data_IF_380382907879
#
_entry.id   IF_380382907879
#
_cell.length_a   1.000
_cell.length_b   1.000
_cell.length_c   1.000
_cell.angle_alpha   90.00
_cell.angle_beta   90.00
_cell.angle_gamma   90.00
#
_symmetry.space_group_name_H-M   'P 1'
#
loop_
_entity.id
_entity.type
_entity.pdbx_description
1 polymer ?
#
# COMPACT_ATOMS: atom_id res chain seq x y z
N UNK A 1 -15.19 -10.11 -18.30
CA UNK A 1 -15.05 -8.67 -17.27
C UNK A 1 -15.28 -10.11 -15.93
N UNK A 2 -16.64 -10.14 -15.59
CA UNK A 2 -16.42 -11.07 -13.82
C UNK A 2 -15.58 -12.04 -13.86
N UNK A 3 -15.45 -12.95 -14.97
CA UNK A 3 -14.82 -14.64 -14.46
C UNK A 3 -13.45 -14.08 -14.64
N UNK A 4 -12.95 -13.00 -15.47
CA UNK A 4 -11.47 -12.43 -15.05
C UNK A 4 -11.48 -11.79 -14.03
N UNK A 5 -11.72 -11.00 -13.51
CA UNK A 5 -11.65 -9.75 -12.26
C UNK A 5 -11.94 -11.33 -10.89
N UNK A 6 -12.37 -12.07 -11.43
CA UNK A 6 -12.54 -12.97 -10.24
C UNK A 6 -11.54 -13.81 -10.38
N UNK A 7 -11.02 -14.65 -10.73
CA UNK A 7 -9.70 -15.11 -11.41
C UNK A 7 -8.21 -14.09 -11.24
N UNK A 8 -8.53 -13.02 -11.46
CA UNK A 8 -7.28 -11.68 -11.15
C UNK A 8 -7.40 -12.17 -9.38
N UNK A 9 -8.39 -11.48 -8.93
CA UNK A 9 -8.31 -11.90 -7.51
C UNK A 9 -7.65 -12.64 -6.41
N UNK A 10 -7.97 -14.12 -7.22
CA UNK A 10 -7.86 -15.42 -7.14
C UNK A 10 -6.35 -15.51 -6.77
N UNK A 11 -5.65 -15.20 -8.24
CA UNK A 11 -4.68 -14.67 -8.13
C UNK A 11 -3.48 -13.90 -7.36
N UNK A 12 -3.91 -13.09 -7.22
CA UNK A 12 -3.19 -11.88 -6.16
C UNK A 12 -3.26 -12.46 -4.89
N UNK A 13 -4.35 -13.50 -4.42
CA UNK A 13 -4.32 -14.46 -3.02
C UNK A 13 -2.79 -14.82 -3.14
N UNK A 14 -2.87 -15.92 -4.24
CA UNK A 14 -1.63 -16.99 -4.49
C UNK A 14 -0.59 -16.04 -4.13
N UNK A 15 -0.24 -15.01 -5.23
CA UNK A 15 0.92 -14.25 -5.21
C UNK A 15 1.32 -13.34 -3.95
N UNK A 16 0.34 -12.78 -3.09
CA UNK A 16 0.66 -12.80 -1.83
C UNK A 16 1.35 -13.42 -0.78
N UNK A 17 0.68 -14.47 -0.62
CA UNK A 17 1.06 -16.01 -0.06
C UNK A 17 2.38 -16.52 -0.40
N UNK A 18 2.56 -16.17 -1.54
CA UNK A 18 4.13 -16.58 -2.29
C UNK A 18 5.15 -15.84 -1.78
N UNK A 19 4.86 -14.78 -1.84
CA UNK A 19 5.65 -13.30 -1.66
C UNK A 19 6.34 -13.76 -0.37
N UNK A 20 4.96 -13.64 0.41
CA UNK A 20 5.39 -13.80 1.96
C UNK A 20 6.26 -15.37 2.54
N UNK A 21 5.94 -16.44 1.56
CA UNK A 21 6.44 -17.65 1.50
C UNK A 21 8.08 -17.86 1.32
N UNK A 22 8.40 -16.56 0.13
CA UNK A 22 9.72 -16.33 -0.10
C UNK A 22 10.44 -15.62 0.55
N UNK A 23 9.95 -14.84 1.75
CA UNK A 23 10.63 -13.85 2.89
C UNK A 23 10.85 -12.15 1.90
N UNK A 24 9.77 -11.81 0.85
CA UNK A 24 9.64 -10.91 0.54
C UNK A 24 8.76 -10.18 0.91
N UNK A 25 9.39 -9.09 1.91
CA UNK A 25 8.68 -8.04 2.39
C UNK A 25 8.09 -6.61 1.57
N UNK A 26 6.78 -7.03 1.21
CA UNK A 26 6.44 -5.83 0.22
C UNK A 26 5.36 -5.52 1.55
N UNK A 27 5.10 -4.13 1.71
CA UNK A 27 4.04 -3.58 2.77
C UNK A 27 2.83 -3.31 2.18
N UNK A 28 2.68 -2.88 1.22
CA UNK A 28 1.58 -2.88 0.38
C UNK A 28 1.02 -3.43 -0.56
N UNK A 29 1.85 -5.13 -0.80
CA UNK A 29 1.42 -6.15 -1.53
C UNK A 29 1.23 -5.71 -2.78
N UNK A 30 2.08 -4.55 -3.63
CA UNK A 30 2.00 -4.06 -4.79
C UNK A 30 2.45 -4.80 -5.69
N UNK A 31 3.22 -5.85 -5.79
CA UNK A 31 4.14 -6.75 -6.65
C UNK A 31 3.04 -8.04 -6.51
N UNK A 32 2.59 -8.49 -5.77
CA UNK A 32 0.92 -9.19 -5.22
C UNK A 32 -0.08 -9.20 -6.82
N UNK A 33 -0.51 -7.43 -6.22
CA UNK A 33 -1.72 -7.16 -7.37
C UNK A 33 -1.45 -6.99 -8.57
N UNK A 34 -0.07 -6.52 -9.06
CA UNK A 34 0.23 -6.29 -10.27
C UNK A 34 1.19 -7.46 -11.17
N UNK A 35 1.74 -8.36 -10.39
CA UNK A 35 1.95 -9.58 -11.09
C UNK A 35 1.13 -10.19 -11.29
N UNK A 36 0.34 -10.73 -10.06
CA UNK A 36 -0.57 -11.26 -10.08
C UNK A 36 -1.87 -11.24 -10.89
N UNK A 37 -2.41 -9.99 -10.64
CA UNK A 37 -3.25 -9.71 -11.85
C UNK A 37 -3.34 -9.26 -12.98
N UNK A 38 -1.95 -8.65 -13.69
CA UNK A 38 -1.30 -8.62 -14.86
C UNK A 38 -1.25 -9.63 -15.54
N UNK A 39 -0.36 -10.21 -14.82
CA UNK A 39 0.25 -11.98 -15.79
C UNK A 39 -1.60 -12.33 -15.99
N UNK A 40 -2.35 -12.82 -15.03
CA UNK A 40 -3.63 -13.27 -15.22
C UNK A 40 -4.33 -12.55 -16.43
N UNK A 41 -4.51 -11.40 -16.41
CA UNK A 41 -4.75 -10.42 -17.60
C UNK A 41 -4.20 -10.89 -19.36
N UNK A 42 -3.07 -11.00 -19.11
CA UNK A 42 -2.07 -11.37 -20.08
C UNK A 42 -2.47 -12.79 -20.83
N UNK A 43 -2.69 -13.66 -19.74
CA UNK A 43 -3.68 -15.32 -20.68
C UNK A 43 -4.82 -15.23 -20.56
N UNK A 44 -5.28 -14.34 -19.85
CA UNK A 44 -7.02 -14.14 -20.45
C UNK A 44 -7.26 -13.63 -21.76
N UNK A 45 -6.32 -12.72 -22.45
CA UNK A 45 -6.48 -12.69 -23.63
C UNK A 45 -6.95 -13.24 -24.43
N UNK A 46 -5.77 -14.48 -24.66
CA UNK A 46 -6.03 -15.62 -25.87
C UNK A 46 -7.29 -16.37 -25.72
N UNK A 47 -7.62 -16.37 -24.26
CA UNK A 47 -8.79 -16.90 -23.75
C UNK A 47 -10.18 -16.64 -23.90
N UNK A 48 -10.54 -15.58 -23.58
CA UNK A 48 -12.05 -14.83 -23.79
C UNK A 48 -11.74 -13.37 -25.06
N UNK A 49 -11.07 -13.04 -25.76
CA UNK A 49 -11.37 -12.31 -26.80
C UNK A 49 -12.22 -12.33 -27.80
N UNK A 50 -13.00 -12.01 -27.87
CA UNK A 50 -14.34 -11.65 -29.12
C UNK A 50 -13.59 -11.21 -30.21
N UNK A 51 -13.68 -11.60 -31.52
CA UNK A 51 -13.46 -11.16 -32.69
C UNK A 51 -14.35 -10.53 -33.16
N UNK A 52 -14.91 -9.54 -33.11
CA UNK A 52 -16.55 -8.65 -32.95
C UNK A 52 -16.34 -8.07 -34.95
N UNK A 53 -16.34 -9.14 -35.39
CA UNK A 53 -16.59 -8.43 -37.41
C UNK A 53 -15.32 -8.23 -37.69
N UNK A 54 -15.42 -7.72 -39.08
CA UNK A 54 -14.10 -6.79 -39.86
C UNK A 54 -14.37 -5.61 -38.36
N UNK A 55 -13.21 -4.73 -38.26
CA UNK A 55 -13.07 -3.79 -37.51
C UNK A 55 -13.72 -2.94 -38.55
N UNK A 56 -14.26 -1.70 -38.18
CA UNK A 56 -15.23 -0.45 -38.94
C UNK A 56 -14.52 0.64 -39.61
N UNK A 57 -12.93 -0.19 -40.19
CA UNK A 57 -12.76 -0.08 -41.45
C UNK A 57 -12.83 -1.28 -42.81
N UNK A 58 -13.66 -2.26 -42.31
CA UNK A 58 -14.11 -2.79 -43.29
C UNK A 58 -12.76 -4.15 -43.53
N UNK A 59 -11.63 -4.00 -42.72
CA UNK A 59 -10.08 -5.09 -43.18
C UNK A 59 -10.24 -5.94 -42.38
N UNK A 60 -10.52 -7.13 -43.43
CA UNK A 60 -10.06 -8.71 -42.57
C UNK A 60 -8.63 -8.77 -41.96
N UNK A 61 -8.64 -8.10 -41.02
CA UNK A 61 -7.29 -9.05 -40.12
C UNK A 61 -7.30 -9.51 -40.22
N UNK A 62 -6.16 -10.48 -40.49
CA UNK A 62 -5.73 -11.74 -41.14
C UNK A 62 -4.73 -12.03 -39.07
N UNK A 63 -5.32 -11.53 -38.14
CA UNK A 63 -4.71 -11.63 -37.23
C UNK A 63 -5.57 -11.61 -36.32
N UNK A 64 -6.82 -12.10 -36.93
CA UNK A 64 -8.00 -12.61 -35.80
C UNK A 64 -7.55 -13.50 -35.03
N UNK A 65 -7.04 -13.20 -33.69
CA UNK A 65 -6.61 -13.94 -32.46
C UNK A 65 -7.96 -15.14 -31.97
N UNK A 66 -7.74 -16.36 -32.61
CA UNK A 66 -8.82 -16.87 -32.11
C UNK A 66 -8.58 -17.07 -30.63
N UNK A 67 -9.66 -16.96 -30.10
CA UNK A 67 -10.28 -17.03 -28.79
C UNK A 67 -10.26 -18.68 -28.99
N UNK A 68 -10.05 -19.05 -27.39
CA UNK A 68 -10.19 -20.41 -27.01
C UNK A 68 -11.66 -20.48 -26.77
N UNK A 69 -12.31 -19.91 -26.34
CA UNK A 69 -13.58 -20.18 -25.89
C UNK A 69 -14.82 -19.73 -27.15
N UNK A 70 -14.48 -18.69 -27.95
CA UNK A 70 -15.44 -18.26 -28.76
C UNK A 70 -15.45 -19.13 -30.17
N UNK A 71 -13.89 -18.93 -30.69
CA UNK A 71 -13.49 -19.96 -31.75
C UNK A 71 -12.52 -21.34 -31.75
N UNK A 72 -13.13 -22.22 -31.69
CA UNK A 72 -11.98 -23.57 -31.31
C UNK A 72 -11.52 -23.70 -32.53
N UNK A 73 -9.80 -23.41 -32.74
CA UNK A 73 -9.20 -23.83 -33.70
C UNK A 73 -8.05 -24.18 -32.94
N UNK A 74 -7.48 -25.71 -32.72
CA UNK A 74 -6.75 -26.04 -31.60
C UNK A 74 -4.91 -25.79 -32.04
N UNK A 75 -4.78 -25.46 -33.16
CA UNK A 75 -3.22 -24.48 -34.19
C UNK A 75 -3.55 -23.65 -33.56
N UNK A 76 -4.41 -22.68 -33.52
CA UNK A 76 -4.16 -21.17 -33.28
C UNK A 76 -4.14 -20.47 -32.11
N UNK A 77 -5.05 -21.17 -31.11
CA UNK A 77 -5.80 -20.88 -29.85
C UNK A 77 -4.51 -21.31 -28.96
N UNK A 78 -3.42 -22.47 -29.58
CA UNK A 78 -2.24 -22.68 -28.85
C UNK A 78 -1.28 -21.80 -29.46
N UNK A 79 -1.33 -21.25 -30.43
CA UNK A 79 -0.10 -19.85 -30.70
C UNK A 79 -0.86 -18.76 -30.19
N UNK A 80 -1.84 -18.19 -29.80
CA UNK A 80 -2.84 -17.71 -28.96
C UNK A 80 -1.89 -17.39 -27.30
N UNK A 81 -2.03 -18.35 -26.99
CA UNK A 81 -1.22 -18.84 -25.27
C UNK A 81 0.52 -18.90 -25.38
N UNK A 82 1.15 -19.69 -26.52
CA UNK A 82 2.22 -19.43 -26.67
C UNK A 82 2.71 -17.50 -26.91
N UNK A 83 2.40 -16.85 -27.66
CA UNK A 83 2.45 -15.72 -27.68
C UNK A 83 2.13 -14.63 -26.67
N UNK A 84 1.04 -15.19 -25.70
CA UNK A 84 1.11 -14.71 -24.36
C UNK A 84 2.08 -15.01 -23.70
N UNK A 85 2.69 -15.92 -23.78
CA UNK A 85 3.74 -16.65 -22.79
C UNK A 85 5.08 -15.68 -22.90
N UNK A 86 5.40 -15.37 -24.60
CA UNK A 86 6.42 -14.62 -24.87
C UNK A 86 5.89 -13.57 -24.33
N UNK A 87 4.88 -13.07 -24.42
CA UNK A 87 4.83 -11.20 -24.34
C UNK A 87 4.73 -11.45 -22.68
N UNK A 88 4.52 -11.88 -21.72
CA UNK A 88 4.79 -11.94 -20.25
C UNK A 88 6.29 -12.38 -20.31
N UNK A 89 6.78 -13.12 -20.59
CA UNK A 89 8.40 -13.35 -20.09
C UNK A 89 9.26 -11.83 -20.82
N UNK A 90 8.13 -11.29 -22.30
CA UNK A 90 9.62 -9.85 -22.36
C UNK A 90 9.15 -8.73 -21.66
N UNK A 91 7.99 -8.80 -21.27
CA UNK A 91 7.59 -7.25 -20.38
C UNK A 91 8.32 -7.68 -18.70
N UNK A 92 8.16 -8.96 -18.21
CA UNK A 92 8.86 -8.80 -17.37
C UNK A 92 10.37 -8.93 -17.30
N UNK A 93 10.83 -9.29 -18.34
CA UNK A 93 12.92 -9.31 -18.64
C UNK A 93 13.00 -7.75 -18.92
N UNK A 94 12.12 -6.80 -19.74
CA UNK A 94 12.14 -5.70 -20.06
C UNK A 94 12.32 -4.53 -19.02
N UNK A 95 11.11 -4.79 -17.82
CA UNK A 95 11.06 -4.30 -16.30
C UNK A 95 11.85 -4.61 -15.72
N UNK A 96 12.42 -5.88 -15.10
CA UNK A 96 13.50 -6.07 -14.66
C UNK A 96 14.93 -5.79 -14.79
N UNK A 97 15.34 -5.96 -16.65
CA UNK A 97 16.44 -5.35 -16.53
C UNK A 97 16.45 -3.42 -16.11
N UNK A 98 15.53 -2.66 -16.81
CA UNK A 98 15.54 -1.45 -16.20
C UNK A 98 15.37 -0.76 -14.62
N UNK A 99 14.46 -1.59 -14.25
CA UNK A 99 14.36 -2.00 -12.44
C UNK A 99 15.52 -1.62 -11.64
N UNK A 100 16.39 -3.22 -11.97
CA UNK A 100 17.48 -3.40 -11.29
C UNK A 100 18.80 -2.10 -11.73
N UNK A 101 18.76 -1.51 -13.16
CA UNK A 101 19.46 -0.87 -13.43
C UNK A 101 19.38 0.54 -12.26
N UNK A 102 18.05 0.74 -12.46
CA UNK A 102 17.52 2.06 -11.49
C UNK A 102 17.95 1.93 -10.07
N UNK A 103 17.56 0.93 -9.50
CA UNK A 103 18.03 0.40 -8.25
C UNK A 103 19.50 0.66 -7.59
N UNK A 104 20.47 -0.41 -8.96
CA UNK A 104 21.33 -0.22 -8.91
C UNK A 104 22.52 1.22 -8.79
N UNK A 105 21.95 2.15 -9.38
CA UNK A 105 22.45 3.38 -9.58
C UNK A 105 22.04 3.88 -8.54
N UNK A 106 20.98 3.73 -8.15
CA UNK A 106 20.43 4.02 -6.67
C UNK A 106 21.09 4.30 -5.07
N UNK A 107 21.46 2.48 -5.52
CA UNK A 107 22.32 1.83 -4.38
C UNK A 107 23.98 2.35 -4.51
N UNK A 108 24.52 2.64 -5.51
CA UNK A 108 25.34 3.05 -5.71
C UNK A 108 25.80 4.71 -5.05
N UNK A 109 24.91 5.56 -5.46
CA UNK A 109 24.49 6.88 -4.70
C UNK A 109 24.07 6.77 -3.19
N UNK A 110 24.02 5.96 -2.81
CA UNK A 110 23.53 5.25 -1.12
C UNK A 110 21.99 6.27 -0.95
N UNK A 111 20.79 6.27 -1.95
CA UNK A 111 19.59 6.90 -1.67
C UNK A 111 18.76 5.81 -1.54
N UNK A 112 18.98 4.50 -1.85
CA UNK A 112 17.96 3.61 -1.86
C UNK A 112 17.39 3.02 -0.21
N UNK A 113 17.77 3.59 0.63
CA UNK A 113 17.29 3.14 2.34
C UNK A 113 18.00 4.03 3.13
N UNK A 114 17.33 4.68 3.85
CA UNK A 114 17.59 5.30 5.18
C UNK A 114 18.61 4.68 6.05
N UNK A 115 19.08 5.23 7.26
CA UNK A 115 19.50 4.72 8.47
C UNK A 115 19.01 3.63 9.21
N UNK A 116 19.47 2.31 9.69
CA UNK A 116 19.11 1.79 10.47
C UNK A 116 18.41 2.75 11.82
N UNK A 117 19.03 3.26 12.74
CA UNK A 117 18.83 4.38 13.26
C UNK A 117 17.48 5.17 12.91
N UNK A 118 17.52 5.85 11.83
CA UNK A 118 16.51 6.23 11.55
C UNK A 118 15.10 6.12 11.02
N UNK A 119 15.08 4.68 10.57
CA UNK A 119 13.98 3.23 10.68
C UNK A 119 13.56 2.51 11.48
N UNK A 120 14.29 3.02 12.66
CA UNK A 120 13.93 2.61 13.83
C UNK A 120 12.99 3.80 14.64
N UNK A 121 13.30 5.18 14.79
CA UNK A 121 13.01 6.33 14.98
C UNK A 121 11.75 6.55 14.32
N UNK A 122 12.03 6.01 12.80
CA UNK A 122 10.68 6.61 12.49
C UNK A 122 10.85 7.62 11.61
N UNK A 123 10.77 7.54 9.94
CA UNK A 123 11.12 8.12 9.05
C UNK A 123 10.20 9.97 9.26
N UNK A 124 9.26 9.94 9.68
CA UNK A 124 8.37 11.31 10.26
C UNK A 124 9.14 12.16 11.01
N UNK A 125 9.82 11.36 12.15
CA UNK A 125 10.07 12.21 12.86
C UNK A 125 11.26 12.72 12.36
N UNK A 126 12.18 12.21 11.75
CA UNK A 126 13.89 12.51 11.08
C UNK A 126 12.99 13.77 10.12
N UNK A 127 12.27 13.43 9.27
CA UNK A 127 11.78 14.67 7.89
C UNK A 127 11.12 15.41 8.58
N UNK A 128 9.90 15.39 9.36
CA UNK A 128 8.63 16.65 9.34
C UNK A 128 9.21 16.95 10.92
N UNK A 129 10.09 16.39 11.78
CA UNK A 129 10.33 16.93 13.31
C UNK A 129 9.44 16.67 14.07
N UNK A 130 8.07 15.84 13.75
CA UNK A 130 7.11 15.61 14.36
C UNK A 130 6.09 14.18 14.17
N UNK A 131 5.96 13.52 15.38
CA UNK A 131 5.39 12.26 14.76
C UNK A 131 4.28 12.14 14.35
N UNK A 132 3.75 11.46 13.12
CA UNK A 132 2.57 11.12 12.30
C UNK A 132 1.00 10.70 12.75
N UNK A 133 1.29 10.63 14.74
CA UNK A 133 0.29 10.15 15.56
C UNK A 133 0.18 11.23 17.31
N UNK A 134 -0.68 11.20 17.92
CA UNK A 134 -0.18 11.30 19.16
C UNK A 134 0.93 10.65 19.79
N UNK A 135 1.94 11.04 20.82
CA UNK A 135 3.06 11.10 21.24
C UNK A 135 2.44 9.73 22.32
N UNK A 136 1.39 9.79 22.72
CA UNK A 136 0.60 8.91 23.88
C UNK A 136 0.18 7.24 22.99
N UNK A 137 0.12 7.23 21.65
CA UNK A 137 -0.06 5.97 20.46
C UNK A 137 1.13 5.20 20.32
N UNK A 138 2.36 6.50 20.35
CA UNK A 138 3.26 6.22 19.92
C UNK A 138 4.30 5.28 20.74
N UNK A 139 4.27 5.89 22.03
CA UNK A 139 4.82 5.11 23.12
C UNK A 139 4.26 3.42 23.47
N UNK A 140 2.99 3.42 23.59
CA UNK A 140 2.13 2.53 23.68
C UNK A 140 3.01 1.52 22.59
N UNK A 141 2.80 1.86 21.13
CA UNK A 141 2.98 0.80 20.29
C UNK A 141 4.59 0.06 20.52
N UNK A 142 5.32 1.15 20.91
CA UNK A 142 7.20 0.95 21.00
C UNK A 142 7.12 0.15 22.17
N UNK A 143 6.49 -0.10 22.82
CA UNK A 143 6.62 -0.77 24.30
C UNK A 143 7.30 -0.04 25.06
N UNK A 144 7.49 1.20 25.07
CA UNK A 144 8.13 2.13 25.72
C UNK A 144 6.89 2.80 26.68
N UNK A 145 7.16 1.53 27.85
CA UNK A 145 6.24 2.60 29.16
C UNK A 145 6.39 3.53 29.61
N UNK A 146 6.03 4.71 29.17
CA UNK A 146 6.19 6.17 29.95
C UNK A 146 5.74 5.91 31.38
N UNK A 147 6.60 5.10 31.94
CA UNK A 147 5.81 5.21 33.76
C UNK A 147 6.71 6.64 33.80
N UNK A 148 6.44 7.36 34.43
CA UNK A 148 6.94 8.35 35.17
C UNK A 148 8.10 9.46 34.58
N UNK A 149 8.25 9.34 33.49
CA UNK A 149 9.03 10.15 32.71
C UNK A 149 8.23 11.33 32.78
N UNK A 150 8.46 12.66 32.77
CA UNK A 150 8.01 13.62 31.86
C UNK A 150 8.96 14.02 30.94
N UNK A 151 8.34 13.87 29.67
CA UNK A 151 9.44 14.05 28.66
C UNK A 151 9.05 15.72 28.44
N UNK A 152 10.46 16.71 29.21
CA UNK A 152 10.19 18.06 28.70
C UNK A 152 11.48 18.03 27.23
N UNK A 153 10.34 17.96 26.35
CA UNK A 153 11.44 17.85 24.61
C UNK A 153 10.97 19.37 24.45
N UNK A 154 12.17 19.78 24.42
CA UNK A 154 12.73 21.34 24.00
C UNK A 154 12.82 20.91 22.19
N UNK A 155 11.18 21.15 22.08
CA UNK A 155 10.53 21.36 20.64
C UNK A 155 11.34 22.81 19.99
N UNK A 156 12.29 22.67 19.18
CA UNK A 156 12.29 24.06 18.54
C UNK A 156 11.20 24.72 18.19
N UNK A 157 10.82 25.78 19.16
CA UNK A 157 9.50 26.68 18.85
C UNK A 157 8.33 26.60 19.26
N UNK A 158 7.77 25.02 20.15
CA UNK A 158 6.68 24.93 20.10
C UNK A 158 6.51 24.39 21.15
N UNK A 159 6.50 25.10 22.33
CA UNK A 159 5.33 24.79 23.70
C UNK A 159 4.17 23.71 23.54
N UNK A 160 4.23 22.85 23.49
CA UNK A 160 2.60 21.52 23.53
C UNK A 160 2.67 21.63 24.73
N UNK A 161 1.74 22.10 25.63
CA UNK A 161 1.46 21.64 26.74
C UNK A 161 0.45 20.57 26.37
N UNK A 162 0.69 19.14 26.23
CA UNK A 162 -0.14 18.08 26.68
C UNK A 162 -0.41 17.93 27.98
N UNK A 163 -1.93 18.04 28.25
CA UNK A 163 -2.08 17.78 29.46
C UNK A 163 -1.95 16.67 30.27
N UNK A 164 -1.47 16.60 31.40
CA UNK A 164 -1.30 15.26 32.11
C UNK A 164 -2.50 14.61 31.87
N UNK A 165 -2.10 13.13 32.20
CA UNK A 165 -3.29 11.99 32.55
C UNK A 165 -4.44 12.39 32.79
N UNK A 166 -5.58 12.80 32.66
CA UNK A 166 -6.35 13.16 33.10
C UNK A 166 -7.37 11.45 33.52
N UNK A 167 -7.16 11.04 34.71
CA UNK A 167 -7.52 9.49 35.46
C UNK A 167 -8.97 10.29 36.25
N UNK A 168 -9.49 9.26 36.01
CA UNK A 168 -11.06 9.18 37.05
C UNK A 168 -10.63 9.28 38.57
N UNK A 169 -11.03 9.53 39.88
CA UNK A 169 -10.77 8.94 41.16
C UNK A 169 -10.23 7.68 41.27
N UNK A 170 -10.95 6.67 40.66
CA UNK A 170 -10.24 5.42 40.30
C UNK A 170 -9.11 4.91 39.23
N UNK A 171 -8.87 5.71 38.61
CA UNK A 171 -7.12 5.72 38.37
C UNK A 171 -7.20 5.23 36.87
N UNK A 172 -8.85 5.11 36.18
CA UNK A 172 -9.53 4.82 34.94
C UNK A 172 -8.90 5.87 33.95
N UNK A 173 -8.58 5.62 32.68
CA UNK A 173 -8.09 6.71 31.49
C UNK A 173 -9.46 7.08 30.81
N UNK A 174 -9.64 8.23 31.23
CA UNK A 174 -10.64 8.96 30.89
C UNK A 174 -10.41 9.53 29.37
N UNK A 175 -11.33 9.30 28.03
CA UNK A 175 -11.41 9.42 26.65
C UNK A 175 -11.59 11.16 26.87
N UNK A 176 -10.65 11.37 26.13
CA UNK A 176 -11.02 12.90 26.10
C UNK A 176 -11.26 13.43 24.07
N UNK A 177 -12.32 14.24 24.41
CA UNK A 177 -12.67 14.73 22.77
C UNK A 177 -11.90 16.11 22.65
N UNK A 178 -11.37 15.77 21.68
CA UNK A 178 -10.99 17.47 20.72
C UNK A 178 -11.88 17.79 19.97
N UNK A 179 -12.73 18.83 20.57
CA UNK A 179 -13.54 20.04 20.24
C UNK A 179 -12.90 21.10 19.56
N UNK A 180 -12.61 21.78 17.97
CA UNK A 180 -12.14 22.58 17.47
C UNK A 180 -13.29 23.83 17.15
N UNK A 181 -13.41 24.66 18.51
CA UNK A 181 -14.39 26.03 18.56
C UNK A 181 -13.59 26.73 17.63
N UNK A 182 -13.83 27.12 16.85
CA UNK A 182 -13.38 27.90 15.97
C UNK A 182 -13.87 29.62 16.30
N UNK A 183 -13.34 30.09 18.09
CA UNK A 183 -13.70 31.42 18.30
C UNK A 183 -12.38 31.81 18.59
N UNK A 184 -11.79 32.61 17.86
CA UNK A 184 -11.10 34.14 17.93
C UNK A 184 -9.56 33.84 18.75
N UNK A 185 -9.32 32.76 18.87
CA UNK A 185 -8.25 32.32 20.08
C UNK A 185 -7.53 30.98 19.65
N UNK A 186 -6.63 31.17 19.02
CA UNK A 186 -5.64 29.58 18.56
C UNK A 186 -5.63 28.85 19.81
N UNK A 187 -6.49 28.47 20.31
CA UNK A 187 -6.08 27.65 22.08
C UNK A 187 -7.01 26.81 21.60
N UNK A 188 -6.60 25.27 21.44
CA UNK A 188 -7.65 23.86 21.63
C UNK A 188 -8.27 24.03 23.11
N UNK A 189 -9.21 24.04 23.16
CA UNK A 189 -10.31 23.50 24.52
C UNK A 189 -10.21 22.52 24.26
N UNK A 190 -9.86 21.75 25.60
CA UNK A 190 -9.96 20.31 25.92
C UNK A 190 -11.26 20.45 27.03
N UNK A 191 -12.29 19.47 26.97
CA UNK A 191 -13.42 19.15 27.68
C UNK A 191 -13.51 17.62 28.44
N UNK A 192 -13.26 17.20 29.47
CA UNK A 192 -13.67 15.74 29.98
C UNK A 192 -14.82 15.95 29.75
N UNK A 193 -15.00 14.17 29.32
CA UNK A 193 -16.41 13.54 28.94
C UNK A 193 -17.16 13.55 30.63
N UNK A 194 -16.64 13.62 31.59
CA UNK A 194 -17.18 13.47 32.59
C UNK A 194 -18.01 14.70 33.21
N UNK A 195 -18.05 15.41 32.84
CA UNK A 195 -18.47 17.10 33.41
C UNK A 195 -19.62 17.38 32.94
N UNK A 196 -20.68 16.35 31.85
CA UNK A 196 -21.75 16.52 31.48
C UNK A 196 -23.27 16.35 32.66
N UNK A 197 -22.65 15.22 32.82
CA UNK A 197 -23.93 14.00 34.11
C UNK A 197 -23.72 14.43 35.70
N UNK A 198 -23.22 15.97 36.08
CA UNK A 198 -23.33 16.25 37.41
C UNK A 198 -24.57 17.41 37.49
N UNK A 199 -26.10 17.00 36.85
CA UNK A 199 -27.21 18.26 37.38
C UNK A 199 -28.11 16.62 38.38
#
# INVERSE_FOLDING_TARGET
>A
AVIVGSIAALSFLLWSKLLLKLHIDDPVETAAVHIGGGLWGIFALPIFRRTVGPDSDGDFTENAFFSIIYRISVGESWRGLLNSLCTAAVVMAWTAIFVALLFLVLKLISLLKVSQEEELRGIDLFQHGEPAYALRIYCAACGEQLQGKTIEQETVGVRTNFPNIVTDAEGAIVPIEYFNERNGSNAMKIKSINEENRV
#
